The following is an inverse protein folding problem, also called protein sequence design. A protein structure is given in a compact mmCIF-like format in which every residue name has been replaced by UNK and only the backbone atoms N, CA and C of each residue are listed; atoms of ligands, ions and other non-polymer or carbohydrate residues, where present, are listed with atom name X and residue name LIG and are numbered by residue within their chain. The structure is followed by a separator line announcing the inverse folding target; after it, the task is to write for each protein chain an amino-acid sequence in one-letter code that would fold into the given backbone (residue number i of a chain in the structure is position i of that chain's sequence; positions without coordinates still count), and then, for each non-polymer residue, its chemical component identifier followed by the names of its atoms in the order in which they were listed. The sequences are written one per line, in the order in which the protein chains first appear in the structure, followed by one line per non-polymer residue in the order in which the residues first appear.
data_IF_103741819623
#
_entry.id   IF_103741819623
#
_cell.length_a   1.000
_cell.length_b   1.000
_cell.length_c   1.000
_cell.angle_alpha   90.00
_cell.angle_beta   90.00
_cell.angle_gamma   90.00
#
_symmetry.space_group_name_H-M   'P 1'
#
loop_
_entity.id
_entity.type
_entity.pdbx_description
1 polymer ?
#
# COMPACT_ATOMS: atom_id res chain seq x y z
N UNK A 1 18.06 -0.21 -3.83
CA UNK A 1 17.99 -0.91 -4.22
C UNK A 1 18.46 -2.60 -3.39
N UNK A 2 17.33 -3.66 -3.18
CA UNK A 2 18.25 -5.06 -2.12
C UNK A 2 18.80 -5.43 -3.28
N UNK A 3 20.06 -6.43 -2.44
CA UNK A 3 20.98 -6.88 -3.43
C UNK A 3 21.19 -8.26 -2.56
N UNK A 4 21.36 -9.17 -3.87
CA UNK A 4 21.63 -10.75 -2.94
C UNK A 4 22.93 -11.11 -3.83
N UNK A 5 23.92 -11.40 -2.57
CA UNK A 5 25.12 -12.54 -3.11
C UNK A 5 25.00 -13.84 -3.20
N UNK A 6 25.06 -14.24 -4.07
CA UNK A 6 24.78 -15.92 -4.41
C UNK A 6 26.23 -16.50 -4.32
N UNK A 7 26.67 -17.14 -3.37
CA UNK A 7 28.26 -17.77 -3.79
C UNK A 7 27.92 -19.50 -2.99
N UNK A 8 29.27 -20.26 -3.87
CA UNK A 8 29.43 -21.37 -3.15
C UNK A 8 30.49 -21.69 -1.84
N UNK A 9 31.00 -20.35 -1.74
CA UNK A 9 32.01 -19.83 -0.86
C UNK A 9 31.27 -19.29 0.40
N UNK A 10 31.81 -19.64 1.65
CA UNK A 10 31.29 -19.29 2.94
C UNK A 10 32.02 -17.96 3.02
N UNK A 11 33.32 -17.90 2.30
CA UNK A 11 34.14 -16.37 2.40
C UNK A 11 33.63 -15.13 2.12
N UNK A 12 32.65 -15.42 1.49
CA UNK A 12 31.59 -14.28 0.41
C UNK A 12 30.55 -14.08 1.32
N UNK A 13 30.06 -14.60 2.50
CA UNK A 13 29.23 -13.96 3.72
C UNK A 13 29.61 -12.49 3.93
N UNK A 14 31.51 -12.78 4.60
CA UNK A 14 31.96 -11.59 5.22
C UNK A 14 31.58 -10.28 4.54
N UNK A 15 32.06 -10.43 3.19
CA UNK A 15 32.12 -9.76 1.96
C UNK A 15 30.52 -8.98 2.09
N UNK A 16 29.44 -9.85 1.96
CA UNK A 16 28.35 -9.07 1.96
C UNK A 16 27.77 -8.48 2.72
N UNK A 17 28.45 -8.65 4.05
CA UNK A 17 27.75 -8.17 5.39
C UNK A 17 28.38 -6.70 5.60
N UNK A 18 30.05 -7.02 4.83
CA UNK A 18 30.28 -5.31 4.90
C UNK A 18 29.92 -4.47 3.64
N UNK A 19 29.14 -4.85 2.38
CA UNK A 19 28.43 -4.19 1.62
C UNK A 19 26.76 -4.03 1.85
N UNK A 20 26.63 -4.45 3.22
CA UNK A 20 24.90 -4.52 3.49
C UNK A 20 24.15 -5.25 2.42
N UNK A 21 24.30 -6.26 1.90
CA UNK A 21 23.70 -7.30 1.05
C UNK A 21 23.48 -8.27 1.80
N UNK A 22 22.41 -9.26 1.11
CA UNK A 22 21.78 -10.36 1.55
C UNK A 22 22.82 -11.36 1.31
N UNK A 23 23.28 -12.40 1.95
CA UNK A 23 24.47 -13.68 1.51
C UNK A 23 23.29 -14.95 1.40
N UNK A 24 23.08 -15.52 0.20
CA UNK A 24 22.69 -17.34 -0.10
C UNK A 24 23.45 -17.97 -0.49
N UNK A 25 24.26 -18.82 0.33
CA UNK A 25 24.37 -19.88 -0.18
C UNK A 25 24.04 -20.97 -1.03
N UNK A 26 24.18 -21.44 -2.69
CA UNK A 26 23.41 -21.57 -3.97
C UNK A 26 23.59 -23.30 -3.46
N UNK A 27 24.59 -23.83 -2.38
CA UNK A 27 24.65 -25.32 -1.62
C UNK A 27 23.48 -25.71 -0.96
N UNK A 28 22.89 -24.73 0.00
CA UNK A 28 22.06 -24.44 1.21
C UNK A 28 21.04 -25.54 0.54
N UNK A 29 20.25 -26.52 1.47
CA UNK A 29 19.23 -27.10 1.41
C UNK A 29 18.13 -26.44 1.43
N UNK A 30 18.16 -25.06 2.09
CA UNK A 30 17.12 -23.95 2.24
C UNK A 30 17.04 -22.68 1.27
N UNK A 31 17.81 -22.87 0.25
CA UNK A 31 18.22 -21.69 -1.08
C UNK A 31 16.79 -21.17 -1.32
N UNK A 32 16.31 -22.38 -2.39
CA UNK A 32 14.76 -22.16 -2.39
C UNK A 32 13.95 -20.98 -1.38
N UNK A 33 14.23 -21.33 0.10
CA UNK A 33 13.30 -21.12 0.93
C UNK A 33 13.74 -19.30 1.44
N UNK A 34 15.16 -19.20 1.14
CA UNK A 34 15.89 -18.01 1.79
C UNK A 34 16.07 -17.10 0.43
N UNK A 35 16.54 -17.54 -0.34
CA UNK A 35 15.09 -16.48 -1.88
C UNK A 35 13.98 -16.34 -1.61
N UNK A 36 12.88 -17.32 -1.63
CA UNK A 36 11.70 -16.28 -1.24
C UNK A 36 11.43 -15.83 -0.13
N UNK A 37 12.29 -16.00 0.95
CA UNK A 37 12.07 -14.92 2.15
C UNK A 37 12.73 -13.47 1.65
N UNK A 38 14.02 -13.62 0.81
CA UNK A 38 14.75 -12.33 0.31
C UNK A 38 13.64 -11.64 -0.07
N UNK A 39 12.87 -12.23 -1.30
CA UNK A 39 11.84 -11.71 -2.34
C UNK A 39 10.38 -11.12 -1.44
N UNK A 40 9.84 -12.08 -0.64
CA UNK A 40 9.40 -11.30 0.27
C UNK A 40 9.28 -10.49 1.02
N UNK A 41 10.20 -10.14 1.24
CA UNK A 41 10.74 -9.18 2.90
C UNK A 41 11.24 -7.67 1.95
N UNK A 42 12.01 -7.63 0.91
CA UNK A 42 12.33 -6.90 -0.20
C UNK A 42 11.74 -6.24 -1.19
N UNK A 43 11.23 -6.91 -2.15
CA UNK A 43 10.49 -6.62 -2.95
C UNK A 43 8.37 -6.49 -2.52
N UNK A 44 8.03 -7.05 -1.71
CA UNK A 44 6.92 -6.82 -1.31
C UNK A 44 5.72 -7.79 -1.59
N UNK A 45 6.45 -8.78 -2.12
CA UNK A 45 5.41 -10.13 -2.54
C UNK A 45 4.69 -10.36 -1.08
N UNK A 46 3.25 -10.89 -1.35
CA UNK A 46 2.40 -11.64 -0.38
C UNK A 46 1.98 -10.38 0.89
N UNK A 47 1.99 -10.91 1.58
CA UNK A 47 1.26 -10.15 2.61
C UNK A 47 2.08 -9.52 3.36
N UNK A 48 1.84 -8.00 3.98
CA UNK A 48 2.68 -7.16 4.82
C UNK A 48 3.04 -7.09 5.74
N UNK A 49 4.12 -7.45 6.72
CA UNK A 49 4.51 -8.21 7.64
C UNK A 49 5.05 -6.85 8.29
N UNK A 50 4.54 -6.45 9.46
CA UNK A 50 4.69 -5.27 10.16
C UNK A 50 5.87 -6.26 11.40
N UNK A 51 6.61 -5.49 11.50
CA UNK A 51 8.03 -6.23 12.61
C UNK A 51 8.75 -4.95 13.02
N UNK A 52 9.14 -5.60 13.65
CA UNK A 52 10.75 -4.70 14.68
C UNK A 52 11.72 -4.57 13.67
N UNK A 53 13.03 -4.31 13.79
CA UNK A 53 14.25 -4.61 13.44
C UNK A 53 14.81 -6.00 13.69
N UNK A 54 14.22 -6.59 14.92
CA UNK A 54 14.47 -7.73 15.55
C UNK A 54 13.93 -8.98 14.45
N UNK A 55 13.02 -8.56 13.64
CA UNK A 55 12.92 -9.57 13.01
C UNK A 55 11.22 -9.89 13.63
N UNK A 56 10.85 -9.79 15.07
CA UNK A 56 9.70 -10.12 15.53
C UNK A 56 8.48 -9.28 14.94
N UNK A 57 7.62 -10.22 14.55
CA UNK A 57 6.39 -9.74 13.34
C UNK A 57 5.71 -9.20 15.34
N UNK A 58 4.45 -8.35 14.26
CA UNK A 58 3.27 -7.80 15.21
C UNK A 58 2.07 -7.92 14.69
N UNK A 59 2.12 -7.90 13.36
CA UNK A 59 0.37 -7.95 12.44
C UNK A 59 0.95 -8.19 11.01
N UNK A 60 -0.10 -8.59 10.08
CA UNK A 60 -0.13 -8.83 9.42
C UNK A 60 -1.10 -7.87 7.93
N UNK A 61 -1.39 -7.39 7.34
CA UNK A 61 -1.89 -7.18 6.08
C UNK A 61 -1.93 -7.87 4.34
N UNK A 62 -3.21 -8.32 4.09
CA UNK A 62 -3.43 -9.13 3.31
C UNK A 62 -3.85 -8.04 1.71
N UNK A 63 -4.41 -6.73 2.22
CA UNK A 63 -5.04 -5.83 1.58
C UNK A 63 -4.78 -4.27 1.88
N UNK A 64 -4.90 -3.60 0.92
CA UNK A 64 -4.61 -2.07 1.03
C UNK A 64 -5.51 -1.69 2.86
N UNK A 65 -6.85 -2.13 2.18
CA UNK A 65 -7.72 -1.45 3.82
C UNK A 65 -7.32 -2.08 5.18
N UNK A 66 -6.64 -3.46 5.14
CA UNK A 66 -5.92 -4.32 6.64
C UNK A 66 -4.51 -3.52 6.54
N UNK A 67 -3.90 -2.82 5.23
CA UNK A 67 -2.72 -2.33 5.84
C UNK A 67 -3.04 -1.34 6.24
N UNK A 68 -3.63 -0.35 6.27
CA UNK A 68 -4.42 0.85 6.29
C UNK A 68 -4.95 0.74 7.91
N UNK A 69 -5.52 0.15 8.15
CA UNK A 69 -5.65 -0.12 9.92
C UNK A 69 -5.07 -0.59 10.81
N UNK A 70 -3.83 -1.54 9.90
CA UNK A 70 -2.88 -2.26 11.02
C UNK A 70 -1.75 -0.70 11.50
N UNK A 71 -1.53 -0.03 10.45
CA UNK A 71 -0.88 1.36 9.91
C UNK A 71 -1.12 2.18 11.15
N UNK A 72 -2.32 2.11 11.73
CA UNK A 72 -3.22 3.23 12.62
C UNK A 72 -2.45 3.04 13.99
N UNK A 73 -2.44 1.77 14.33
CA UNK A 73 -1.70 1.32 15.92
C UNK A 73 -0.60 0.83 16.00
N UNK A 74 0.29 0.90 14.84
CA UNK A 74 1.52 0.34 14.63
C UNK A 74 2.63 1.08 15.58
N UNK A 75 2.93 0.37 16.02
CA UNK A 75 3.92 1.17 17.11
C UNK A 75 5.22 1.73 16.62
N UNK A 76 6.09 2.79 17.26
CA UNK A 76 6.55 3.61 16.48
C UNK A 76 7.98 3.04 15.94
N UNK A 77 8.33 2.10 16.36
CA UNK A 77 9.97 1.57 16.32
C UNK A 77 9.52 0.85 14.85
N UNK A 78 8.59 -0.04 14.74
CA UNK A 78 8.41 -0.43 13.43
C UNK A 78 8.02 0.13 12.51
N UNK A 79 7.12 1.54 12.91
CA UNK A 79 6.64 2.51 11.56
C UNK A 79 8.47 2.99 11.14
N UNK A 80 8.62 3.66 12.18
CA UNK A 80 10.37 3.91 11.73
C UNK A 80 11.71 2.77 10.66
N UNK A 81 11.17 1.30 11.60
CA UNK A 81 11.85 0.83 10.48
C UNK A 81 11.43 0.97 9.02
N UNK A 82 10.36 0.19 9.17
CA UNK A 82 9.40 0.35 7.69
C UNK A 82 9.87 1.14 6.88
N UNK A 83 9.74 2.69 7.35
CA UNK A 83 9.25 3.53 6.62
C UNK A 83 11.34 3.88 5.99
N UNK A 84 11.95 4.16 7.15
CA UNK A 84 13.37 4.18 7.02
C UNK A 84 13.54 3.30 5.71
N UNK A 85 13.48 1.51 5.08
CA UNK A 85 13.99 0.90 4.53
C UNK A 85 12.33 0.72 3.06
N UNK A 86 11.59 1.66 2.93
CA UNK A 86 10.75 1.88 1.97
C UNK A 86 9.64 0.91 1.71
N UNK A 87 10.11 -0.37 2.68
CA UNK A 87 8.76 -1.08 2.77
C UNK A 87 7.63 -1.00 2.42
N UNK A 88 7.23 0.20 2.64
CA UNK A 88 5.29 0.77 2.71
C UNK A 88 5.70 0.80 1.06
N UNK A 89 6.47 1.40 0.39
CA UNK A 89 6.31 2.44 -1.19
C UNK A 89 6.15 0.52 -2.03
N UNK A 90 7.51 0.01 -1.61
CA UNK A 90 7.67 -1.01 -2.02
C UNK A 90 6.33 -2.46 -2.37
N UNK A 91 5.98 -2.64 -1.43
CA UNK A 91 4.90 -3.43 -0.88
C UNK A 91 3.01 -2.85 -1.76
N UNK A 92 3.12 -1.80 -1.87
CA UNK A 92 2.00 -0.36 -2.25
C UNK A 92 2.49 -1.09 -4.25
N UNK A 93 3.65 -0.96 -4.40
CA UNK A 93 4.03 -0.58 -6.02
C UNK A 93 3.86 -1.72 -6.46
N UNK A 94 4.27 -3.15 -5.96
CA UNK A 94 3.35 -4.65 -6.03
C UNK A 94 2.13 -4.96 -6.28
N UNK A 95 1.43 -3.81 -5.35
CA UNK A 95 0.06 -4.03 -6.29
C UNK A 95 -0.10 -3.38 -7.27
N UNK A 96 0.32 -2.62 -8.11
CA UNK A 96 -0.16 -1.77 -9.05
C UNK A 96 -0.41 -0.78 -8.81
N UNK A 97 -0.19 0.07 -7.62
CA UNK A 97 -0.52 1.15 -7.25
C UNK A 97 0.31 2.51 -7.26
N UNK A 98 1.22 2.21 -8.73
CA UNK A 98 2.51 2.82 -8.62
C UNK A 98 3.14 4.52 -8.18
N UNK A 99 1.78 4.82 -8.11
CA UNK A 99 1.58 6.47 -7.90
C UNK A 99 1.78 7.07 -6.45
N UNK A 100 1.06 6.10 -5.98
CA UNK A 100 0.96 6.03 -4.66
C UNK A 100 2.42 5.73 -3.71
N UNK A 101 3.04 4.83 -4.43
CA UNK A 101 3.71 4.20 -3.69
C UNK A 101 5.48 5.45 -4.51
N UNK A 102 4.84 6.06 -5.26
CA UNK A 102 5.73 7.09 -5.81
C UNK A 102 5.86 8.03 -4.80
N UNK A 103 4.52 8.49 -4.57
CA UNK A 103 4.22 9.14 -3.38
C UNK A 103 4.79 9.07 -2.23
N UNK A 104 4.41 7.94 -1.30
CA UNK A 104 5.38 7.30 -0.45
C UNK A 104 6.44 7.41 -0.22
N UNK A 105 7.15 6.71 -1.44
CA UNK A 105 8.79 6.60 -1.60
C UNK A 105 9.52 7.92 -1.09
N UNK A 106 9.09 9.33 -1.70
CA UNK A 106 9.47 10.64 -1.77
C UNK A 106 9.38 10.98 -0.38
N UNK A 107 8.41 10.33 0.76
CA UNK A 107 8.25 11.00 2.12
C UNK A 107 9.40 10.44 3.45
N UNK A 108 10.20 11.35 3.57
CA UNK A 108 11.49 11.09 4.21
C UNK A 108 11.40 11.09 5.38
N UNK A 109 11.87 10.07 6.51
CA UNK A 109 11.06 10.02 7.95
C UNK A 109 12.10 11.79 8.65
N UNK A 110 13.11 12.03 8.17
CA UNK A 110 14.38 13.59 8.42
C UNK A 110 13.08 14.79 8.53
N UNK A 111 12.10 14.64 7.53
CA UNK A 111 10.98 16.17 7.12
C UNK A 111 10.24 15.91 8.10
N UNK A 112 10.08 14.96 9.31
CA UNK A 112 9.31 14.97 10.31
C UNK A 112 9.62 15.54 11.52
N UNK A 113 9.16 16.18 12.55
CA UNK A 113 9.47 16.50 13.52
C UNK A 113 9.27 15.24 14.41
N UNK A 114 7.92 14.38 14.16
CA UNK A 114 8.03 13.62 14.60
C UNK A 114 6.98 12.42 14.51
N UNK A 115 7.40 10.82 14.87
CA UNK A 115 6.89 9.92 13.92
C UNK A 115 5.17 10.23 13.64
N UNK A 116 4.07 10.68 14.50
CA UNK A 116 2.86 10.75 14.40
C UNK A 116 2.35 11.82 13.30
N UNK A 117 3.45 12.69 12.81
CA UNK A 117 3.09 13.54 11.65
C UNK A 117 3.69 12.55 10.59
N UNK A 118 4.56 11.63 10.27
CA UNK A 118 5.08 10.91 9.51
C UNK A 118 3.76 9.62 9.71
N UNK A 119 3.28 9.13 10.42
CA UNK A 119 1.85 8.45 9.87
C UNK A 119 0.95 8.74 9.93
N UNK A 120 0.50 9.70 10.23
CA UNK A 120 -0.89 10.93 9.64
C UNK A 120 -0.60 11.27 8.19
N UNK A 121 0.72 11.74 7.55
CA UNK A 121 0.85 11.82 6.13
C UNK A 121 0.66 10.59 4.84
N UNK A 122 0.89 9.41 5.66
CA UNK A 122 1.33 8.01 5.43
C UNK A 122 -0.35 7.57 5.30
N UNK A 123 -0.66 7.29 6.07
CA UNK A 123 -2.14 7.37 6.60
C UNK A 123 -3.31 8.35 5.15
N UNK A 124 -2.74 9.82 5.02
CA UNK A 124 -3.84 10.86 4.48
C UNK A 124 -3.59 10.42 2.86
N UNK A 125 -2.19 9.97 2.69
CA UNK A 125 -2.01 9.87 1.08
C UNK A 125 -2.28 8.23 1.07
N UNK A 126 -2.48 6.81 1.53
CA UNK A 126 -3.52 6.01 1.64
C UNK A 126 -5.01 6.38 0.89
N UNK A 127 -5.60 6.88 2.33
CA UNK A 127 -7.08 7.14 2.56
C UNK A 127 -7.63 7.69 0.56
N UNK A 128 -6.91 8.74 0.46
CA UNK A 128 -6.66 9.53 -0.54
C UNK A 128 -6.99 8.54 -1.92
N UNK A 129 -6.25 7.75 -2.38
CA UNK A 129 -5.52 6.67 -3.29
C UNK A 129 -7.12 5.14 -2.97
N UNK A 130 -7.24 5.41 -1.60
CA UNK A 130 -7.93 3.80 -1.92
C UNK A 130 -9.48 4.79 -2.15
N UNK A 131 -10.01 5.77 -1.85
CA UNK A 131 -11.34 6.58 -1.88
C UNK A 131 -10.98 6.74 -3.88
N UNK A 132 -10.02 7.76 -4.31
CA UNK A 132 -10.21 7.29 -5.62
C UNK A 132 -10.41 5.72 -6.57
N UNK A 133 -9.79 5.18 -5.80
CA UNK A 133 -10.29 3.93 -6.60
C UNK A 133 -11.55 3.45 -6.01
N UNK A 134 -12.26 4.15 -5.70
CA UNK A 134 -13.72 3.34 -5.32
C UNK A 134 -14.54 4.47 -5.63
N UNK A 135 -13.81 5.29 -6.04
CA UNK A 135 -14.78 6.47 -6.85
C UNK A 135 -15.03 6.31 -8.41
N UNK A 136 -16.97 6.21 -8.47
CA UNK A 136 -17.17 5.75 -9.84
C UNK A 136 -17.25 4.15 -9.91
N UNK A 137 -16.85 3.52 -8.59
CA UNK A 137 -17.32 2.25 -8.50
C UNK A 137 -18.29 1.90 -7.04
N UNK A 138 -18.95 0.90 -7.85
CA UNK A 138 -19.69 0.55 -7.26
C UNK A 138 -19.65 -0.66 -6.15
N UNK A 139 -19.48 -0.43 -5.12
CA UNK A 139 -18.83 -0.78 -3.78
C UNK A 139 -20.26 -1.95 -2.85
N UNK A 140 -19.93 -3.37 -2.41
CA UNK A 140 -21.17 -3.53 -1.82
C UNK A 140 -20.81 -3.29 -0.51
N UNK A 141 -21.64 -2.82 0.20
CA UNK A 141 -21.96 -2.18 1.50
C UNK A 141 -21.44 -3.13 2.80
N UNK A 142 -20.36 -2.78 3.13
CA UNK A 142 -20.09 -3.78 4.55
C UNK A 142 -19.81 -2.78 5.65
N UNK A 143 -20.97 -3.13 7.15
CA UNK A 143 -21.08 -2.48 7.58
C UNK A 143 -20.33 -2.02 8.89
N UNK A 144 -19.23 -2.61 8.73
CA UNK A 144 -18.29 -2.66 9.46
C UNK A 144 -16.88 -1.70 8.87
N UNK A 145 -17.32 -0.99 7.91
CA UNK A 145 -16.45 -0.27 6.62
C UNK A 145 -16.87 0.48 6.36
N UNK A 146 -17.97 1.24 7.46
CA UNK A 146 -18.21 2.82 7.52
C UNK A 146 -17.22 4.00 6.62
N UNK A 147 -17.09 4.21 5.67
CA UNK A 147 -16.54 5.52 5.00
C UNK A 147 -17.32 6.31 4.46
N UNK A 148 -17.65 6.69 5.07
CA UNK A 148 -18.57 7.94 4.54
C UNK A 148 -18.79 8.94 3.57
N UNK A 149 -17.74 8.75 2.98
CA UNK A 149 -17.39 9.14 1.24
C UNK A 149 -17.70 8.34 0.00
N UNK A 150 -18.38 7.02 0.46
CA UNK A 150 -18.49 6.44 -1.13
C UNK A 150 -19.80 6.83 -1.57
N UNK A 151 -19.56 7.10 -2.96
CA UNK A 151 -20.86 7.73 -4.05
C UNK A 151 -21.62 6.65 -4.22
N UNK A 152 -21.56 5.56 -4.66
CA UNK A 152 -22.72 4.78 -5.10
C UNK A 152 -22.19 3.11 -4.13
N UNK A 153 -23.05 2.56 -3.14
CA UNK A 153 -23.09 1.05 -2.04
C UNK A 153 -24.31 0.31 -2.59
N UNK A 154 -23.80 -0.89 -2.65
CA UNK A 154 -24.91 -1.82 -3.63
C UNK A 154 -25.25 -2.42 -1.59
N UNK A 155 -26.37 -2.34 -1.49
CA UNK A 155 -26.84 -2.52 0.04
C UNK A 155 -27.25 -4.62 -0.30
N UNK A 156 -27.94 -4.50 -1.53
CA UNK A 156 -28.15 -6.02 -1.47
C UNK A 156 -27.66 -6.68 -2.61
N UNK A 157 -27.76 -8.27 -2.28
CA UNK A 157 -27.05 -9.39 -2.97
C UNK A 157 -27.97 -9.00 -4.69
N UNK A 158 -27.01 -9.49 -5.66
CA UNK A 158 -27.30 -9.48 -6.90
C UNK A 158 -27.00 -8.58 -8.27
N UNK A 159 -27.38 -8.64 -8.81
CA UNK A 159 -27.10 -7.51 -10.36
C UNK A 159 -27.52 -6.38 -10.11
N UNK A 160 -27.25 -5.49 -10.20
CA UNK A 160 -27.68 -3.79 -9.89
C UNK A 160 -28.53 -4.10 -11.80
N UNK A 161 -29.86 -3.03 -11.68
CA UNK A 161 -29.91 -2.80 -12.54
C UNK A 161 -29.61 -1.70 -13.22
N UNK A 162 -30.12 -1.83 -14.55
CA UNK A 162 -29.53 -0.40 -15.83
C UNK A 162 -29.51 0.72 -15.10
N UNK A 163 -30.37 1.29 -14.62
CA UNK A 163 -30.38 3.14 -14.00
C UNK A 163 -29.79 3.00 -12.81
N UNK A 164 -28.86 2.03 -12.09
CA UNK A 164 -27.95 2.10 -11.13
C UNK A 164 -26.76 2.36 -11.42
N UNK A 165 -26.74 1.50 -12.75
CA UNK A 165 -25.00 1.56 -13.40
C UNK A 165 -25.12 2.55 -14.21
N UNK A 166 -25.56 3.30 -15.18
CA UNK A 166 -26.01 4.32 -15.61
C UNK A 166 -25.45 5.89 -14.93
N UNK A 167 -25.85 5.37 -13.87
CA UNK A 167 -25.75 6.53 -12.95
C UNK A 167 -24.64 6.87 -11.99
N UNK A 168 -24.00 5.55 -12.05
CA UNK A 168 -22.13 5.44 -11.26
C UNK A 168 -21.90 5.36 -12.69
N UNK A 169 -21.67 5.34 -13.53
CA UNK A 169 -21.05 5.22 -15.01
C UNK A 169 -21.13 6.88 -15.31
N UNK A 170 -21.84 7.52 -15.10
CA UNK A 170 -22.10 9.43 -15.46
C UNK A 170 -21.34 10.13 -14.41
N UNK A 171 -21.42 9.53 -13.17
CA UNK A 171 -20.36 9.93 -11.71
C UNK A 171 -19.19 9.99 -12.21
N UNK A 172 -18.80 9.12 -12.60
CA UNK A 172 -17.31 8.91 -13.02
C UNK A 172 -16.82 9.35 -14.12
N UNK A 173 -17.41 9.25 -15.32
CA UNK A 173 -17.09 10.09 -16.53
C UNK A 173 -17.40 11.40 -15.86
N UNK A 174 -18.40 12.27 -15.49
CA UNK A 174 -17.91 13.82 -14.98
C UNK A 174 -16.96 14.01 -14.29
N UNK A 175 -16.61 13.14 -13.49
CA UNK A 175 -15.14 13.51 -12.33
C UNK A 175 -14.13 12.96 -13.10
N UNK A 176 -13.92 12.10 -14.08
CA UNK A 176 -12.85 11.44 -15.23
C UNK A 176 -12.55 13.35 -16.18
N UNK A 177 -13.64 14.10 -16.35
CA UNK A 177 -13.70 14.95 -17.14
C UNK A 177 -13.41 16.48 -17.16
N UNK A 178 -12.95 16.82 -15.50
CA UNK A 178 -12.49 18.15 -15.04
C UNK A 178 -13.44 18.75 -15.45
N UNK A 179 -14.62 18.49 -15.38
CA UNK A 179 -15.57 19.73 -15.80
C UNK A 179 -15.49 20.93 -14.95
N UNK A 180 -15.53 20.34 -13.69
CA UNK A 180 -16.09 21.43 -12.49
C UNK A 180 -14.65 22.66 -12.90
N UNK A 181 -13.57 22.21 -13.27
CA UNK A 181 -12.59 23.23 -13.45
C UNK A 181 -12.44 24.59 -14.60
N UNK A 182 -12.80 23.57 -15.90
CA UNK A 182 -13.48 24.75 -16.95
C UNK A 182 -14.51 25.19 -16.53
N UNK A 183 -15.58 24.70 -15.78
CA UNK A 183 -16.80 25.79 -16.21
C UNK A 183 -17.36 26.08 -14.44
N UNK A 184 -16.21 26.54 -13.48
CA UNK A 184 -16.44 26.93 -12.48
C UNK A 184 -18.19 27.52 -11.94
N UNK A 185 -18.56 28.09 -12.75
CA UNK A 185 -20.27 28.58 -12.85
C UNK A 185 -21.22 27.84 -12.93
N UNK A 186 -20.86 26.62 -13.01
CA UNK A 186 -22.00 25.60 -13.29
C UNK A 186 -21.47 24.17 -12.45
N UNK A 187 -22.27 24.18 -11.19
CA UNK A 187 -22.37 23.13 -10.28
C UNK A 187 -23.35 21.66 -11.28
N UNK A 188 -22.45 20.66 -11.52
CA UNK A 188 -23.12 19.55 -11.94
C UNK A 188 -22.97 18.53 -11.12
N UNK A 189 -23.85 18.15 -10.64
CA UNK A 189 -24.34 16.97 -9.77
C UNK A 189 -25.51 15.29 -10.12
N UNK A 190 -24.62 14.44 -9.73
CA UNK A 190 -25.08 13.25 -10.07
C UNK A 190 -26.20 12.80 -9.07
N UNK A 191 -27.58 12.71 -9.19
CA UNK A 191 -28.67 12.72 -8.05
C UNK A 191 -28.25 11.22 -7.47
N UNK A 192 -28.30 11.10 -6.11
CA UNK A 192 -27.66 10.38 -5.20
C UNK A 192 -29.15 8.99 -4.97
#
# INVERSE_FOLDING_TARGET
MPIVLQSTNAEHEEAALKTNTTFIHKKSSSLIQDLKNFIINNFGFGDFIFRYKTGKEITRATSMAEFQKELENLPKKSLQFHASKNHFSNWIAVRGEFELASKIRKIKISNYNNLEDLRKVLLDNIDLQINENRDGKIVQFEPKTESRKLSFVRISTGSLGGKARGLAFASNLLKSSDLESKYPEIVIRVPK
#
